data_IF_737748302599
#
_entry.id   IF_737748302599
#
_cell.length_a   1.000
_cell.length_b   1.000
_cell.length_c   1.000
_cell.angle_alpha   90.00
_cell.angle_beta   90.00
_cell.angle_gamma   90.00
#
_symmetry.space_group_name_H-M   'P 1'
#
loop_
_entity.id
_entity.type
_entity.pdbx_description
1 polymer ?
#
# COMPACT_ATOMS: atom_id res chain seq x y z
N UNK A 1 -56.88 -46.99 14.55
CA UNK A 1 -55.28 -46.71 14.09
C UNK A 1 -54.44 -46.10 14.10
N UNK A 2 -53.90 -45.45 15.25
CA UNK A 2 -53.21 -44.15 15.03
C UNK A 2 -52.00 -44.46 15.07
N UNK A 3 -51.34 -44.05 13.63
CA UNK A 3 -49.60 -44.20 13.30
C UNK A 3 -49.17 -42.82 14.29
N UNK A 4 -48.27 -43.15 14.85
CA UNK A 4 -46.78 -42.69 15.60
C UNK A 4 -45.95 -42.61 14.59
N UNK A 5 -45.65 -41.41 13.93
CA UNK A 5 -44.36 -40.71 13.48
C UNK A 5 -43.50 -40.34 14.39
N UNK A 6 -42.30 -41.27 14.25
CA UNK A 6 -41.26 -41.17 14.93
C UNK A 6 -40.22 -39.76 14.68
N UNK A 7 -40.13 -39.02 15.96
CA UNK A 7 -40.14 -37.52 16.13
C UNK A 7 -37.89 -37.66 15.85
N UNK A 8 -37.58 -38.28 15.69
CA UNK A 8 -36.13 -38.64 15.82
C UNK A 8 -35.21 -37.89 14.82
N UNK A 9 -35.88 -38.34 13.46
CA UNK A 9 -35.58 -37.54 12.10
C UNK A 9 -35.24 -36.28 12.15
N UNK A 10 -35.82 -35.13 12.62
CA UNK A 10 -35.63 -34.02 12.21
C UNK A 10 -34.93 -32.96 13.38
N UNK A 11 -34.43 -33.76 14.56
CA UNK A 11 -33.40 -33.18 15.54
C UNK A 11 -32.17 -33.15 14.87
N UNK A 12 -31.85 -33.77 13.87
CA UNK A 12 -30.36 -33.75 13.29
C UNK A 12 -30.22 -32.97 12.06
N UNK A 13 -31.01 -32.65 11.66
CA UNK A 13 -31.19 -31.55 10.43
C UNK A 13 -30.59 -30.36 11.12
N UNK A 14 -31.54 -30.30 12.23
CA UNK A 14 -31.44 -28.83 12.69
C UNK A 14 -29.73 -28.63 13.65
N UNK A 15 -29.41 -29.52 14.15
CA UNK A 15 -28.11 -29.58 14.50
C UNK A 15 -27.23 -29.18 13.78
N UNK A 16 -26.80 -29.80 12.51
CA UNK A 16 -26.56 -29.25 11.15
C UNK A 16 -26.05 -27.92 10.58
N UNK A 17 -27.40 -27.11 10.56
CA UNK A 17 -27.28 -25.99 10.07
C UNK A 17 -26.47 -24.99 11.14
N UNK A 18 -26.75 -25.11 12.47
CA UNK A 18 -26.29 -23.84 13.00
C UNK A 18 -24.61 -23.96 13.37
N UNK A 19 -23.85 -25.23 13.26
CA UNK A 19 -22.49 -24.89 13.45
C UNK A 19 -22.10 -24.43 11.93
N UNK A 20 -22.69 -24.19 10.69
CA UNK A 20 -22.36 -23.81 9.79
C UNK A 20 -22.29 -22.09 9.14
N UNK A 21 -23.03 -21.41 10.63
CA UNK A 21 -23.15 -19.76 10.82
C UNK A 21 -22.11 -19.32 11.93
N UNK A 22 -21.27 -20.11 12.34
CA UNK A 22 -20.33 -19.35 13.83
C UNK A 22 -18.85 -19.25 12.93
N UNK A 23 -18.88 -19.65 12.01
CA UNK A 23 -17.24 -19.83 11.30
C UNK A 23 -17.21 -18.07 10.35
N UNK A 24 -18.23 -17.90 9.99
CA UNK A 24 -18.42 -16.60 9.29
C UNK A 24 -17.94 -15.63 10.07
N UNK A 25 -18.80 -15.70 10.94
CA UNK A 25 -18.84 -14.07 12.01
C UNK A 25 -17.34 -13.76 12.88
N UNK A 26 -16.39 -15.04 12.78
CA UNK A 26 -15.13 -15.45 13.34
C UNK A 26 -14.23 -14.48 11.91
N UNK A 27 -14.57 -14.28 10.97
CA UNK A 27 -13.61 -13.92 9.51
C UNK A 27 -13.47 -12.56 9.73
N UNK A 28 -14.83 -11.33 10.30
CA UNK A 28 -15.37 -10.53 9.91
C UNK A 28 -14.24 -9.41 10.76
N UNK A 29 -13.94 -10.12 11.87
CA UNK A 29 -13.31 -9.01 12.82
C UNK A 29 -12.06 -9.30 12.63
N UNK A 30 -11.08 -9.72 11.90
CA UNK A 30 -9.51 -9.37 11.49
C UNK A 30 -9.65 -8.98 10.11
N UNK A 31 -10.44 -8.60 9.55
CA UNK A 31 -10.59 -7.68 8.28
C UNK A 31 -10.15 -6.07 8.82
N UNK A 32 -10.81 -5.46 9.48
CA UNK A 32 -10.76 -3.83 9.95
C UNK A 32 -9.61 -4.02 10.88
N UNK A 33 -8.31 -4.50 11.28
CA UNK A 33 -7.65 -4.98 11.92
C UNK A 33 -5.90 -5.05 10.41
N UNK A 34 -6.75 -5.55 9.21
CA UNK A 34 -5.13 -6.01 8.72
C UNK A 34 -5.56 -4.58 7.66
N UNK A 35 -6.55 -4.14 7.82
CA UNK A 35 -6.69 -3.01 6.88
C UNK A 35 -5.89 -1.33 7.41
N UNK A 36 -6.29 -1.48 9.08
CA UNK A 36 -5.62 -0.19 9.77
C UNK A 36 -4.32 -0.73 10.27
N UNK A 37 -3.59 -1.91 9.73
CA UNK A 37 -2.38 -2.00 9.58
C UNK A 37 -1.98 -1.20 8.10
N UNK A 38 -2.31 -1.41 7.42
CA UNK A 38 -1.79 -1.19 6.02
C UNK A 38 -2.09 0.35 5.68
N UNK A 39 -3.04 1.22 6.61
CA UNK A 39 -3.44 1.83 6.34
C UNK A 39 -1.95 3.18 7.02
N UNK A 40 -1.81 2.57 8.65
CA UNK A 40 -0.60 3.01 9.53
C UNK A 40 0.25 3.02 8.45
N UNK A 41 1.13 1.91 8.42
CA UNK A 41 2.16 1.74 7.58
C UNK A 41 2.17 2.97 6.00
N UNK A 42 1.00 3.01 5.38
CA UNK A 42 1.30 4.10 4.31
C UNK A 42 1.40 5.43 4.39
N UNK A 43 0.92 5.87 5.47
CA UNK A 43 0.93 7.51 6.06
C UNK A 43 2.28 6.94 7.14
N UNK A 44 2.37 6.78 7.52
CA UNK A 44 4.11 6.94 8.33
C UNK A 44 5.34 6.91 6.92
N UNK A 45 5.23 6.18 5.84
CA UNK A 45 5.64 5.96 4.63
C UNK A 45 5.82 7.41 4.02
N UNK A 46 4.69 7.69 4.34
CA UNK A 46 4.24 9.47 3.57
C UNK A 46 5.27 10.66 4.27
N UNK A 47 5.11 9.98 5.48
CA UNK A 47 5.54 11.19 6.38
C UNK A 47 7.10 10.86 6.20
N UNK A 48 7.85 10.11 5.99
CA UNK A 48 9.40 9.83 6.23
C UNK A 48 9.57 10.25 4.53
N UNK A 49 8.92 10.02 3.77
CA UNK A 49 9.00 10.46 2.51
C UNK A 49 9.16 12.27 2.05
N UNK A 50 8.14 12.66 2.79
CA UNK A 50 7.72 14.25 2.82
C UNK A 50 9.02 14.80 3.88
N UNK A 51 9.56 14.20 5.04
CA UNK A 51 11.01 14.25 5.64
C UNK A 51 11.76 14.32 4.65
N UNK A 52 12.01 13.47 3.97
CA UNK A 52 13.53 13.22 3.05
C UNK A 52 13.26 13.77 1.66
N UNK A 53 12.07 14.18 0.80
CA UNK A 53 12.02 15.60 0.47
C UNK A 53 12.21 17.07 0.51
N UNK A 54 11.73 17.23 1.86
CA UNK A 54 12.61 18.20 2.56
C UNK A 54 14.39 18.67 2.38
N UNK A 55 14.92 18.19 2.53
CA UNK A 55 16.36 18.32 2.26
C UNK A 55 16.81 18.07 1.03
N UNK A 56 16.51 18.04 0.48
CA UNK A 56 16.77 18.43 -1.11
C UNK A 56 16.02 19.30 -1.54
N UNK A 57 15.25 19.73 -1.29
CA UNK A 57 14.04 21.02 -1.97
C UNK A 57 15.04 22.28 -1.12
N UNK A 58 15.54 21.66 0.32
CA UNK A 58 16.26 23.17 0.65
C UNK A 58 17.79 22.90 0.18
N UNK A 59 18.00 21.77 -0.26
CA UNK A 59 19.25 21.98 -1.16
C UNK A 59 19.52 22.62 -2.08
N UNK A 60 18.35 22.30 -2.72
CA UNK A 60 17.90 23.14 -4.23
C UNK A 60 17.64 24.34 -4.08
N UNK A 61 16.62 24.97 -3.43
CA UNK A 61 16.31 26.45 -2.90
C UNK A 61 17.79 27.11 -2.54
N UNK A 62 18.69 26.70 -1.36
CA UNK A 62 20.01 27.19 -1.63
C UNK A 62 20.48 27.46 -2.86
N UNK A 63 21.37 26.13 -3.64
CA UNK A 63 21.84 26.04 -4.35
C UNK A 63 21.49 27.04 -5.58
N UNK A 64 19.89 27.38 -5.36
CA UNK A 64 19.49 28.66 -6.92
C UNK A 64 19.40 30.07 -6.43
N UNK A 65 19.59 29.89 -5.08
CA UNK A 65 19.70 31.69 -4.17
C UNK A 65 20.89 32.02 -4.62
N UNK A 66 21.75 31.17 -4.27
CA UNK A 66 23.71 31.83 -3.80
C UNK A 66 24.07 31.18 -5.02
N UNK A 67 23.49 31.00 -6.33
CA UNK A 67 23.75 31.09 -7.60
C UNK A 67 23.53 32.28 -8.54
N UNK A 68 22.81 32.98 -8.19
CA UNK A 68 22.87 34.78 -8.68
C UNK A 68 23.25 35.41 -7.83
N UNK A 69 22.99 35.77 -6.34
CA UNK A 69 22.75 36.89 -5.17
C UNK A 69 24.39 37.37 -5.42
N UNK A 70 25.56 36.39 -5.16
CA UNK A 70 26.98 37.46 -4.91
C UNK A 70 28.27 36.35 -5.15
N UNK A 71 28.83 36.22 -6.00
CA UNK A 71 30.26 35.51 -5.72
C UNK A 71 30.68 35.51 -4.30
N UNK A 72 30.10 33.89 -4.14
CA UNK A 72 30.71 33.80 -2.61
C UNK A 72 32.42 33.35 -2.84
N UNK A 73 33.28 33.88 -2.54
CA UNK A 73 34.53 32.98 -2.90
C UNK A 73 34.79 32.01 -2.48
N UNK A 74 34.02 31.55 -1.45
CA UNK A 74 34.23 30.68 -0.18
C UNK A 74 34.48 28.84 -1.09
N UNK A 75 33.81 28.64 -2.08
CA UNK A 75 33.26 27.70 -2.93
C UNK A 75 31.98 27.42 -4.06
N UNK A 76 32.75 27.70 -5.10
CA UNK A 76 31.29 27.32 -6.01
C UNK A 76 31.17 25.96 -6.89
N UNK A 77 32.00 25.23 -6.24
CA UNK A 77 31.59 23.87 -5.99
C UNK A 77 30.58 23.35 -5.51
N UNK A 78 30.76 24.03 -4.24
CA UNK A 78 29.15 23.82 -3.27
C UNK A 78 27.69 23.55 -3.66
N UNK A 79 27.74 24.75 -4.38
CA UNK A 79 26.31 24.75 -4.55
C UNK A 79 26.23 23.68 -5.93
N UNK A 80 26.86 23.70 -7.23
CA UNK A 80 26.84 22.69 -7.89
C UNK A 80 26.66 20.86 -7.51
N UNK A 81 27.58 20.74 -6.31
CA UNK A 81 27.04 19.25 -5.57
C UNK A 81 26.02 19.17 -5.13
N UNK A 82 24.78 20.52 -4.28
CA UNK A 82 24.03 20.20 -3.93
C UNK A 82 22.92 20.53 -4.70
N UNK A 83 22.76 21.05 -5.74
CA UNK A 83 21.54 21.01 -7.58
C UNK A 83 22.00 19.42 -7.52
N UNK A 84 23.66 18.80 -8.04
CA UNK A 84 23.30 17.40 -8.22
C UNK A 84 22.79 16.32 -7.79
N UNK A 85 23.54 16.73 -6.12
CA UNK A 85 22.66 15.87 -5.21
C UNK A 85 20.96 15.72 -4.62
N UNK A 86 20.82 17.12 -4.94
CA UNK A 86 19.27 17.07 -4.74
C UNK A 86 18.68 16.12 -5.78
N UNK A 87 18.82 16.72 -6.91
CA UNK A 87 18.67 15.79 -8.49
C UNK A 87 18.53 14.53 -8.67
N UNK A 88 19.40 14.09 -8.07
CA UNK A 88 19.57 12.34 -7.80
C UNK A 88 18.60 11.71 -6.90
N UNK A 89 18.15 12.60 -5.98
CA UNK A 89 17.74 11.92 -4.76
C UNK A 89 15.96 12.12 -5.20
N UNK A 90 15.46 13.36 -5.89
CA UNK A 90 14.63 13.77 -7.14
C UNK A 90 14.51 12.07 -7.94
N UNK A 91 15.10 12.27 -8.64
CA UNK A 91 15.18 11.06 -9.77
C UNK A 91 14.76 9.82 -9.01
N UNK A 92 15.38 9.42 -7.91
CA UNK A 92 15.49 8.18 -7.68
C UNK A 92 14.09 8.15 -6.48
N UNK A 93 13.44 9.03 -6.11
CA UNK A 93 12.04 9.04 -5.53
C UNK A 93 10.91 8.57 -6.69
N UNK A 94 11.13 9.81 -7.95
CA UNK A 94 10.17 9.24 -9.01
C UNK A 94 10.47 8.05 -9.71
N UNK A 95 11.20 7.39 -9.62
CA UNK A 95 11.92 5.97 -10.07
C UNK A 95 11.29 5.17 -9.24
N UNK A 96 11.33 5.19 -7.83
CA UNK A 96 10.41 4.33 -7.05
C UNK A 96 9.12 4.34 -6.80
N UNK A 97 8.82 5.40 -7.07
CA UNK A 97 7.33 5.69 -7.54
C UNK A 97 6.96 4.59 -8.54
N UNK A 98 7.75 4.96 -9.65
CA UNK A 98 7.60 4.43 -11.03
C UNK A 98 7.32 3.40 -11.14
N UNK A 99 8.30 2.47 -10.31
CA UNK A 99 8.67 1.17 -10.24
C UNK A 99 7.47 0.03 -9.50
N UNK A 100 6.87 1.04 -8.28
CA UNK A 100 5.95 1.06 -7.50
C UNK A 100 4.46 0.62 -8.58
N UNK A 101 4.34 1.95 -8.94
CA UNK A 101 2.90 1.93 -10.46
C UNK A 101 3.18 0.65 -10.99
N UNK A 102 4.43 0.03 -11.43
CA UNK A 102 4.59 -0.81 -12.35
C UNK A 102 3.57 -2.00 -11.48
N UNK A 103 4.40 -2.16 -10.77
CA UNK A 103 4.40 -3.45 -9.49
C UNK A 103 2.80 -3.62 -9.66
N UNK A 104 2.18 -2.91 -9.38
CA UNK A 104 0.57 -2.15 -9.44
C UNK A 104 -0.36 -2.61 -10.48
N UNK A 105 0.77 -2.09 -11.08
CA UNK A 105 0.04 -2.12 -12.72
C UNK A 105 0.14 -4.06 -13.44
N UNK A 106 1.45 -4.70 -13.28
CA UNK A 106 1.75 -6.31 -13.21
C UNK A 106 0.73 -6.95 -12.36
N UNK A 107 0.59 -6.54 -11.17
CA UNK A 107 -0.20 -7.63 -9.90
C UNK A 107 -2.03 -7.04 -10.59
N UNK A 108 -2.07 -6.15 -11.19
CA UNK A 108 -3.61 -5.85 -11.99
C UNK A 108 -3.91 -6.81 -13.05
N UNK A 109 -3.07 -6.49 -13.82
CA UNK A 109 -3.41 -7.33 -15.15
C UNK A 109 -2.82 -8.89 -14.56
N UNK A 110 -2.10 -9.08 -13.85
CA UNK A 110 -2.02 -10.86 -13.46
C UNK A 110 -3.59 -11.37 -12.68
N UNK A 111 -4.21 -10.57 -11.87
CA UNK A 111 -5.24 -10.93 -11.05
C UNK A 111 -6.26 -10.79 -12.03
N UNK A 112 -6.47 -10.03 -13.29
CA UNK A 112 -7.43 -9.90 -14.21
C UNK A 112 -7.73 -11.26 -15.30
N UNK A 113 -6.20 -11.55 -15.49
CA UNK A 113 -6.06 -13.06 -16.21
C UNK A 113 -6.37 -14.52 -15.34
N UNK A 114 -5.76 -14.08 -14.26
CA UNK A 114 -6.56 -15.57 -13.36
C UNK A 114 -8.23 -15.37 -13.14
N UNK A 115 -8.53 -14.11 -12.82
CA UNK A 115 -10.22 -14.35 -13.27
C UNK A 115 -11.00 -14.64 -14.01
N UNK A 116 -10.27 -14.15 -15.36
CA UNK A 116 -10.50 -15.02 -16.58
C UNK A 116 -10.67 -16.08 -16.96
N UNK A 117 -9.36 -16.78 -16.46
CA UNK A 117 -9.12 -18.37 -16.65
C UNK A 117 -10.17 -19.05 -15.54
N UNK A 118 -10.11 -18.58 -14.81
CA UNK A 118 -11.40 -19.40 -13.47
C UNK A 118 -12.71 -19.30 -14.01
N UNK A 119 -13.23 -18.48 -15.08
CA UNK A 119 -14.74 -18.39 -15.33
C UNK A 119 -14.84 -19.22 -16.59
N UNK A 120 -13.57 -19.13 -17.33
CA UNK A 120 -13.31 -19.90 -18.30
C UNK A 120 -13.58 -21.55 -18.19
N UNK A 121 -13.11 -22.18 -17.03
CA UNK A 121 -13.06 -23.22 -16.81
C UNK A 121 -14.32 -23.81 -16.24
#
# INVERSE_FOLDING_TARGET
MEQRIPLTLTSEKAYNHRSRSSNSEISHKWIPYIITCVTVTSIFGLIILLIMLGIPISMLVIGIRYRNQYHCPIEPRLSLFLIVAGSVSIGSIILIILLSLLTIFISYKSSTMTTIIVLIL
#
